data_IF_813185184811
#
_entry.id   IF_813185184811
#
_cell.length_a   1.000
_cell.length_b   1.000
_cell.length_c   1.000
_cell.angle_alpha   90.00
_cell.angle_beta   90.00
_cell.angle_gamma   90.00
#
_symmetry.space_group_name_H-M   'P 1'
#
loop_
_entity.id
_entity.type
_entity.pdbx_description
1 polymer ?
#
# COMPACT_ATOMS: atom_id res chain seq x y z
N UNK A 1 18.15 -13.43 -29.26
CA UNK A 1 17.21 -14.04 -27.81
C UNK A 1 16.30 -13.65 -27.84
N UNK A 2 15.34 -14.27 -26.76
CA UNK A 2 14.20 -13.78 -26.05
C UNK A 2 14.79 -13.31 -24.92
N UNK A 3 14.59 -11.66 -24.10
CA UNK A 3 15.01 -11.36 -23.20
C UNK A 3 14.24 -12.18 -22.01
N UNK A 4 14.93 -12.61 -21.09
CA UNK A 4 14.00 -13.40 -19.56
C UNK A 4 13.51 -12.39 -19.30
N UNK A 5 12.20 -12.86 -18.42
CA UNK A 5 11.31 -12.28 -17.88
C UNK A 5 11.73 -11.42 -17.00
N UNK A 6 11.28 -10.37 -16.51
CA UNK A 6 11.43 -9.41 -15.60
C UNK A 6 11.53 -10.15 -13.78
N UNK A 7 11.80 -10.46 -12.53
CA UNK A 7 11.73 -11.05 -11.49
C UNK A 7 10.47 -10.09 -11.17
N UNK A 8 9.31 -10.48 -10.59
CA UNK A 8 8.44 -9.66 -9.23
C UNK A 8 9.25 -9.29 -8.36
N UNK A 9 9.23 -7.93 -8.09
CA UNK A 9 9.88 -7.40 -6.40
C UNK A 9 8.71 -6.91 -5.76
N UNK A 10 8.04 -7.06 -5.36
CA UNK A 10 6.95 -6.67 -4.60
C UNK A 10 7.35 -6.34 -2.86
N UNK A 11 7.22 -5.36 -2.48
CA UNK A 11 6.88 -4.58 -1.27
C UNK A 11 5.83 -3.93 -0.74
N UNK A 12 5.69 -4.47 0.28
CA UNK A 12 4.58 -3.93 1.11
C UNK A 12 4.99 -2.34 1.45
N UNK A 13 4.14 -1.44 1.91
CA UNK A 13 4.86 -0.23 2.73
C UNK A 13 4.96 0.21 3.65
N UNK A 14 3.94 0.34 4.44
CA UNK A 14 3.92 0.82 5.84
C UNK A 14 5.00 -0.51 6.72
N UNK A 15 5.59 0.53 7.95
CA UNK A 15 6.98 -0.03 8.48
C UNK A 15 7.53 -1.15 7.69
N UNK A 16 7.83 -1.39 6.64
CA UNK A 16 8.46 -1.83 5.39
C UNK A 16 9.35 -1.13 4.61
N UNK A 17 8.35 -0.28 3.87
CA UNK A 17 9.66 1.09 2.74
C UNK A 17 9.34 2.23 3.58
N UNK A 18 8.31 2.61 5.36
CA UNK A 18 8.43 3.75 5.46
C UNK A 18 8.75 2.96 7.07
N UNK A 19 9.43 3.99 8.00
CA UNK A 19 9.65 3.92 8.73
C UNK A 19 7.87 4.27 10.16
N UNK A 20 7.41 3.80 9.84
CA UNK A 20 5.94 3.99 10.23
C UNK A 20 4.33 3.97 9.34
N UNK A 21 3.57 4.17 9.68
CA UNK A 21 1.94 3.45 8.92
C UNK A 21 1.07 5.46 8.53
N UNK A 22 1.46 4.81 7.27
CA UNK A 22 1.22 6.55 6.36
C UNK A 22 -0.47 6.54 7.01
N UNK A 23 -1.50 5.35 7.12
CA UNK A 23 -2.59 6.08 7.02
C UNK A 23 -2.60 6.13 8.58
N UNK A 24 -2.07 6.12 9.76
CA UNK A 24 -2.28 6.38 11.10
C UNK A 24 -1.26 7.88 10.37
N UNK A 25 -0.63 8.14 10.03
CA UNK A 25 0.20 9.15 9.99
C UNK A 25 -0.62 10.41 9.60
N UNK A 26 -1.46 9.91 8.48
CA UNK A 26 -2.61 10.65 7.85
C UNK A 26 -3.51 11.15 9.05
N UNK A 27 -4.14 10.44 9.62
CA UNK A 27 -5.31 10.79 11.00
C UNK A 27 -4.54 11.84 11.78
N UNK A 28 -2.77 11.84 12.25
CA UNK A 28 -2.78 13.04 12.91
C UNK A 28 -2.34 14.03 12.03
N UNK A 29 -2.01 14.15 10.92
CA UNK A 29 -1.89 15.20 9.86
C UNK A 29 -3.11 15.78 9.80
N UNK A 30 -4.01 15.57 9.75
CA UNK A 30 -5.42 15.79 9.95
C UNK A 30 -5.90 16.66 11.14
N UNK A 31 -5.54 16.03 12.26
CA UNK A 31 -5.68 16.51 13.50
C UNK A 31 -4.86 18.17 13.99
N UNK A 32 -3.32 17.27 13.50
CA UNK A 32 -2.53 18.76 13.69
C UNK A 32 -3.19 20.03 12.02
N UNK A 33 -3.92 19.98 11.82
CA UNK A 33 -4.42 20.85 10.61
C UNK A 33 -5.71 21.09 11.48
N UNK A 34 -6.00 20.43 12.39
CA UNK A 34 -7.49 21.11 12.97
C UNK A 34 -9.04 20.92 11.93
N UNK A 35 -8.35 20.10 10.95
CA UNK A 35 -9.18 19.26 9.99
C UNK A 35 -10.74 18.35 10.94
N UNK A 36 -9.56 17.64 12.54
CA UNK A 36 -10.50 16.74 13.21
C UNK A 36 -10.40 17.28 14.36
N UNK A 37 -11.25 16.35 15.19
CA UNK A 37 -11.20 16.84 16.58
C UNK A 37 -9.95 15.27 16.90
N UNK A 38 -8.71 16.10 17.93
CA UNK A 38 -7.74 15.24 18.48
C UNK A 38 -7.86 14.18 19.15
N UNK A 39 -8.84 14.32 20.13
CA UNK A 39 -9.19 12.91 21.02
C UNK A 39 -9.96 12.22 20.84
N UNK A 40 -10.89 12.56 20.08
CA UNK A 40 -11.95 11.44 19.45
C UNK A 40 -11.17 10.83 18.25
N UNK A 41 -10.65 11.71 17.09
CA UNK A 41 -9.83 11.02 16.36
C UNK A 41 -9.03 9.73 16.34
N UNK A 42 -8.13 10.56 17.36
CA UNK A 42 -7.28 9.27 17.91
C UNK A 42 -7.22 8.01 18.76
N UNK A 43 -8.41 8.40 19.67
CA UNK A 43 -9.12 6.99 20.05
C UNK A 43 -9.29 6.19 18.95
N UNK A 44 -10.08 6.84 18.65
CA UNK A 44 -10.48 5.78 17.15
C UNK A 44 -9.68 4.95 16.18
N UNK A 45 -8.60 6.07 15.68
CA UNK A 45 -7.52 5.81 15.48
C UNK A 45 -6.06 5.05 15.60
N UNK A 46 -5.93 4.46 16.82
CA UNK A 46 -5.88 3.72 17.58
C UNK A 46 -6.09 2.30 17.61
N UNK A 47 -7.81 2.50 18.38
CA UNK A 47 -8.27 1.28 18.09
C UNK A 47 -8.64 0.46 16.82
N UNK A 48 -8.46 1.24 15.45
CA UNK A 48 -8.49 0.45 14.42
C UNK A 48 -7.17 -0.19 14.13
N UNK A 49 -5.92 0.74 14.80
CA UNK A 49 -4.21 0.37 14.84
C UNK A 49 -4.16 -1.01 15.43
N UNK A 50 -5.11 -1.07 16.39
CA UNK A 50 -4.80 -2.52 17.34
C UNK A 50 -5.65 -3.85 17.10
N UNK A 51 -7.02 -3.32 15.94
CA UNK A 51 -7.44 -4.37 15.32
C UNK A 51 -6.96 -4.95 14.18
N UNK A 52 -5.86 -4.32 13.61
CA UNK A 52 -4.98 -4.37 12.40
C UNK A 52 -3.68 -5.15 13.16
N UNK A 53 -3.31 -4.86 14.08
CA UNK A 53 -2.04 -5.90 14.63
C UNK A 53 -2.86 -7.22 15.07
N UNK A 54 -3.78 -7.32 15.81
CA UNK A 54 -4.66 -8.41 15.79
C UNK A 54 -4.95 -9.73 14.50
N UNK A 55 -5.17 -8.90 13.52
CA UNK A 55 -5.76 -9.52 12.06
C UNK A 55 -6.75 -9.24 12.06
N UNK A 56 -7.59 -8.64 12.78
CA UNK A 56 -9.46 -8.04 13.17
C UNK A 56 -9.74 -7.19 12.38
N UNK A 57 -8.80 -6.03 12.09
CA UNK A 57 -9.33 -5.04 11.16
C UNK A 57 -10.89 -4.91 10.68
N UNK A 58 -11.62 -4.21 10.60
CA UNK A 58 -12.62 -4.09 9.82
C UNK A 58 -12.03 -2.97 8.75
N UNK A 59 -11.42 -3.39 7.97
CA UNK A 59 -11.19 -2.38 6.45
C UNK A 59 -12.21 -2.05 5.99
N UNK A 60 -13.47 -2.06 5.75
CA UNK A 60 -14.36 -0.87 5.50
C UNK A 60 -14.59 -0.37 6.33
N UNK A 61 -14.84 -0.49 7.86
CA UNK A 61 -15.37 0.78 8.69
C UNK A 61 -13.78 1.45 8.93
N UNK A 62 -12.74 1.10 8.36
CA UNK A 62 -11.34 1.75 8.76
C UNK A 62 -11.45 2.70 7.63
N UNK A 63 -11.46 2.64 5.98
CA UNK A 63 -11.19 3.06 4.80
C UNK A 63 -12.32 4.65 5.05
N UNK A 64 -13.77 4.42 5.79
CA UNK A 64 -14.70 4.67 6.16
C UNK A 64 -14.70 6.08 7.10
N UNK A 65 -14.12 5.75 8.02
CA UNK A 65 -13.39 6.36 9.30
C UNK A 65 -12.15 7.50 8.46
N UNK A 66 -11.16 6.99 7.44
CA UNK A 66 -9.97 7.92 6.87
C UNK A 66 -10.64 8.86 6.17
N UNK A 67 -11.27 8.69 5.75
CA UNK A 67 -11.64 9.46 4.14
C UNK A 67 -12.81 10.35 4.66
N UNK A 68 -14.00 9.98 6.01
CA UNK A 68 -14.92 10.93 5.88
C UNK A 68 -14.68 12.13 6.34
N UNK A 69 -13.50 12.70 7.39
CA UNK A 69 -13.14 14.46 7.19
C UNK A 69 -12.99 15.12 5.73
N UNK A 70 -12.59 14.41 4.61
CA UNK A 70 -12.09 14.78 3.65
C UNK A 70 -13.42 14.93 2.08
N UNK A 71 -14.43 14.02 2.56
CA UNK A 71 -15.22 13.88 1.55
C UNK A 71 -15.96 15.26 0.94
N UNK A 72 -16.08 16.04 2.15
CA UNK A 72 -16.28 17.21 1.93
C UNK A 72 -15.65 18.24 1.11
N UNK A 73 -14.22 18.40 0.73
CA UNK A 73 -13.07 18.71 0.28
C UNK A 73 -13.74 18.71 -1.27
N UNK A 74 -13.28 19.89 -2.02
CA UNK A 74 -13.51 20.01 -3.12
C UNK A 74 -11.71 19.62 -3.69
N UNK A 75 -11.77 18.92 -5.05
CA UNK A 75 -10.89 17.94 -5.71
C UNK A 75 -9.19 18.88 -5.31
N UNK A 76 -9.60 19.88 -6.07
CA UNK A 76 -8.20 20.46 -5.76
C UNK A 76 -7.78 21.38 -4.18
N UNK A 77 -8.70 21.06 -3.22
CA UNK A 77 -8.35 21.56 -1.85
C UNK A 77 -7.44 19.73 -1.26
N UNK A 78 -7.86 18.97 -1.85
CA UNK A 78 -7.94 17.37 -1.47
C UNK A 78 -6.57 17.40 -1.89
N UNK A 79 -6.01 17.57 -2.80
CA UNK A 79 -5.00 17.52 -3.64
C UNK A 79 -3.53 17.89 -3.29
N UNK A 80 -4.14 19.50 -2.69
CA UNK A 80 -3.37 20.51 -2.02
C UNK A 80 -2.87 19.59 -0.54
N UNK A 81 -4.03 19.46 0.18
CA UNK A 81 -3.65 18.70 1.51
C UNK A 81 -2.94 17.69 1.16
N UNK A 82 -3.03 16.56 0.12
CA UNK A 82 -2.40 15.11 0.05
C UNK A 82 -0.71 15.30 -0.04
N UNK A 83 -0.78 16.38 -1.06
CA UNK A 83 0.69 16.74 -1.40
C UNK A 83 1.55 17.40 0.20
N UNK A 84 0.97 18.24 0.62
CA UNK A 84 1.42 18.89 1.92
C UNK A 84 1.75 18.09 2.92
N UNK A 85 0.96 16.74 3.07
CA UNK A 85 0.73 15.75 3.85
C UNK A 85 2.44 14.21 3.35
N UNK A 86 2.61 14.67 2.34
CA UNK A 86 3.58 13.45 1.44
C UNK A 86 5.16 14.45 1.72
N UNK A 87 4.47 15.81 2.11
CA UNK A 87 6.24 16.68 2.14
C UNK A 87 6.21 16.76 3.39
N UNK A 88 5.51 16.53 4.48
CA UNK A 88 6.04 16.86 5.86
C UNK A 88 6.38 15.68 6.72
N UNK A 89 4.75 14.93 6.04
CA UNK A 89 5.26 14.05 7.07
C UNK A 89 5.60 12.26 6.44
N UNK A 90 5.27 12.21 5.00
CA UNK A 90 5.95 10.86 4.36
C UNK A 90 7.69 10.72 4.22
N UNK A 91 7.68 11.99 3.96
CA UNK A 91 9.34 12.21 3.43
C UNK A 91 10.15 12.31 4.65
N UNK A 92 9.57 12.41 6.33
CA UNK A 92 10.34 12.35 7.20
C UNK A 92 10.39 10.58 7.66
N UNK A 93 9.85 10.02 6.87
CA UNK A 93 9.64 8.20 7.40
C UNK A 93 9.73 7.32 6.22
N UNK A 94 10.39 7.95 4.59
CA UNK A 94 10.94 7.05 4.25
C UNK A 94 12.40 6.60 4.39
N UNK A 95 12.53 5.44 4.45
CA UNK A 95 13.87 5.16 4.92
C UNK A 95 14.77 4.87 3.67
N UNK A 96 16.06 5.34 4.01
CA UNK A 96 17.22 5.49 3.04
C UNK A 96 17.11 3.73 2.76
N UNK A 97 17.41 2.88 3.27
CA UNK A 97 17.88 1.76 3.20
C UNK A 97 16.58 1.24 2.49
N UNK A 98 15.46 1.35 2.25
CA UNK A 98 13.89 1.04 1.50
C UNK A 98 14.50 1.51 0.12
N UNK A 99 15.21 3.06 0.21
CA UNK A 99 14.55 3.27 -1.17
C UNK A 99 15.81 2.82 -1.82
N UNK A 100 17.18 2.67 -1.15
CA UNK A 100 18.50 2.16 -2.06
C UNK A 100 17.80 -0.11 -2.29
N UNK A 101 17.33 -0.15 -1.46
CA UNK A 101 16.84 -1.83 -1.82
C UNK A 101 15.79 -1.97 -3.45
N UNK A 102 14.60 -0.67 -3.46
CA UNK A 102 13.90 -0.42 -4.53
C UNK A 102 14.82 -0.04 -5.75
N UNK A 103 15.76 0.87 -5.55
CA UNK A 103 16.69 0.98 -6.86
C UNK A 103 17.45 -0.33 -6.96
N UNK A 104 17.72 -1.40 -6.27
CA UNK A 104 18.98 -1.99 -6.51
C UNK A 104 17.78 -2.98 -7.37
N UNK A 105 16.57 -3.27 -7.17
CA UNK A 105 15.73 -4.14 -8.07
C UNK A 105 15.85 -3.44 -9.23
N UNK A 106 15.19 -2.12 -9.27
CA UNK A 106 15.09 -1.70 -10.48
C UNK A 106 15.90 -1.76 -11.40
N UNK A 107 17.73 -1.56 -11.03
CA UNK A 107 18.68 -1.26 -11.54
C UNK A 107 19.10 -2.50 -12.15
N UNK A 108 18.52 -3.72 -11.47
CA UNK A 108 18.51 -5.32 -11.93
C UNK A 108 17.12 -5.07 -13.09
N UNK A 109 15.94 -4.91 -13.15
CA UNK A 109 15.39 -4.85 -14.37
C UNK A 109 13.90 -5.80 -14.07
N UNK A 110 14.21 -6.04 -12.50
CA UNK A 110 13.30 -6.55 -12.03
C UNK A 110 11.75 -5.60 -12.13
N UNK A 111 10.20 -6.12 -12.08
CA UNK A 111 9.05 -5.53 -11.77
C UNK A 111 8.99 -5.08 -10.41
N UNK A 112 9.41 -3.77 -10.23
CA UNK A 112 8.74 -3.10 -8.90
C UNK A 112 7.32 -2.97 -8.82
N UNK A 113 6.84 -2.97 -7.51
CA UNK A 113 5.40 -3.16 -7.29
C UNK A 113 5.53 -3.23 -5.69
N UNK A 114 4.59 -1.88 -5.28
CA UNK A 114 4.02 -1.76 -4.06
C UNK A 114 2.45 -2.29 -3.70
N UNK A 115 2.61 -3.25 -2.97
CA UNK A 115 1.56 -3.83 -2.89
C UNK A 115 1.08 -3.54 -1.27
N UNK A 116 -0.11 -2.70 -0.99
CA UNK A 116 -0.48 -2.49 0.60
C UNK A 116 -1.68 -2.39 0.96
N UNK A 117 -1.92 -2.82 2.18
CA UNK A 117 -3.56 -2.34 2.74
C UNK A 117 -4.06 -0.89 2.90
N UNK A 118 -3.34 0.14 2.87
CA UNK A 118 -3.61 1.33 2.68
C UNK A 118 -4.50 2.01 1.32
N UNK A 119 -4.99 2.90 1.83
CA UNK A 119 -5.88 3.01 0.65
C UNK A 119 -4.91 3.89 -0.68
N UNK A 120 -5.34 3.76 -1.87
CA UNK A 120 -4.72 4.22 -3.31
C UNK A 120 -4.71 5.64 -2.93
N UNK A 121 -5.47 6.47 -2.38
CA UNK A 121 -5.38 7.90 -2.39
C UNK A 121 -4.37 8.44 -1.44
N UNK A 122 -3.78 7.97 -0.64
CA UNK A 122 -2.74 7.86 0.03
C UNK A 122 -1.24 7.40 -0.19
N UNK A 123 -1.60 6.00 -0.86
CA UNK A 123 -0.50 5.40 -1.36
C UNK A 123 0.15 6.13 -2.50
N UNK A 124 -0.12 6.70 -3.23
CA UNK A 124 -0.22 7.20 -5.34
C UNK A 124 0.58 7.72 -5.07
N UNK A 125 0.65 8.86 -4.33
CA UNK A 125 1.74 9.92 -4.14
C UNK A 125 3.39 9.03 -3.47
N UNK A 126 3.05 8.24 -2.72
CA UNK A 126 3.95 7.59 -1.65
C UNK A 126 4.72 6.60 -2.48
N UNK A 127 4.16 5.70 -4.02
CA UNK A 127 4.61 5.16 -4.41
C UNK A 127 5.31 5.83 -5.46
N UNK A 128 5.10 7.23 -6.23
CA UNK A 128 5.65 7.67 -7.04
C UNK A 128 6.66 8.12 -6.54
N UNK A 129 6.80 8.69 -5.31
CA UNK A 129 8.40 9.24 -4.55
C UNK A 129 9.57 8.59 -4.45
N UNK A 130 9.17 6.65 -4.53
CA UNK A 130 9.87 5.45 -4.61
C UNK A 130 10.41 5.44 -5.55
N UNK A 131 9.83 6.22 -6.80
CA UNK A 131 10.09 5.65 -7.87
C UNK A 131 9.72 4.53 -8.79
N UNK A 132 8.18 3.99 -7.74
CA UNK A 132 7.80 3.11 -8.19
C UNK A 132 6.54 3.03 -9.10
N UNK A 133 6.26 2.65 -10.05
CA UNK A 133 5.37 2.89 -11.58
C UNK A 133 3.78 1.88 -10.79
N UNK A 134 4.38 1.09 -10.18
CA UNK A 134 2.99 0.04 -9.86
C UNK A 134 3.13 -0.11 -8.58
N UNK A 135 1.48 0.60 -8.49
CA UNK A 135 0.68 0.06 -7.53
C UNK A 135 -0.55 -1.03 -7.19
N UNK A 136 -0.42 -1.57 -6.24
CA UNK A 136 -1.89 -2.41 -5.77
C UNK A 136 -1.93 -2.09 -4.35
N UNK A 137 -2.87 -1.65 -4.23
CA UNK A 137 -3.43 -0.72 -3.00
C UNK A 137 -5.03 -0.91 -2.60
N UNK A 138 -5.78 -0.29 -1.21
CA UNK A 138 -7.55 -0.92 -1.37
C UNK A 138 -7.75 0.69 -2.10
N UNK A 139 -8.67 0.04 -3.58
CA UNK A 139 -9.08 0.85 -4.52
C UNK A 139 -10.59 1.53 -3.92
N UNK A 140 -10.48 2.59 -3.94
CA UNK A 140 -11.81 3.86 -3.60
C UNK A 140 -12.47 3.63 -4.87
N UNK A 141 -13.90 3.69 -3.96
CA UNK A 141 -14.59 3.95 -5.01
C UNK A 141 -15.23 5.76 -5.11
N UNK A 142 -15.65 6.14 -6.42
CA UNK A 142 -15.21 7.59 -7.23
C UNK A 142 -16.71 7.57 -7.78
N UNK A 143 -17.82 9.14 -7.38
CA UNK A 143 -18.26 9.26 -8.87
C UNK A 143 -18.17 10.47 -9.16
N UNK A 144 -19.17 10.89 -10.12
CA UNK A 144 -19.35 11.90 -11.07
C UNK A 144 -17.96 11.73 -12.01
N UNK A 145 -17.64 12.85 -12.50
CA UNK A 145 -16.55 12.80 -13.77
C UNK A 145 -15.67 14.39 -14.08
N UNK A 146 -14.28 13.30 -14.52
CA UNK A 146 -13.48 14.49 -14.84
C UNK A 146 -12.97 15.21 -13.75
N UNK A 147 -13.00 16.41 -13.82
CA UNK A 147 -12.48 17.70 -12.78
C UNK A 147 -13.28 17.50 -11.64
N UNK A 148 -14.47 17.03 -11.66
CA UNK A 148 -16.23 16.77 -10.54
C UNK A 148 -15.28 15.44 -9.51
N UNK A 149 -14.62 14.86 -10.24
CA UNK A 149 -14.75 13.11 -9.27
C UNK A 149 -14.67 13.24 -7.86
N UNK A 150 -15.65 12.85 -7.09
CA UNK A 150 -15.18 12.43 -6.03
C UNK A 150 -15.37 11.41 -5.23
N UNK A 151 -14.66 10.79 -4.11
CA UNK A 151 -14.52 9.93 -3.22
C UNK A 151 -16.25 9.81 -2.53
N UNK A 152 -16.40 8.54 -2.72
CA UNK A 152 -18.02 8.29 -1.52
C UNK A 152 -17.67 7.83 -0.12
N UNK A 153 -16.14 7.63 0.05
CA UNK A 153 -16.09 6.69 1.30
C UNK A 153 -15.90 5.17 1.31
N UNK A 154 -16.42 4.67 0.12
CA UNK A 154 -16.42 2.99 0.08
C UNK A 154 -15.43 2.44 -0.79
N UNK A 155 -14.96 1.44 -0.17
CA UNK A 155 -13.70 0.60 -1.13
C UNK A 155 -14.66 0.10 -2.76
N UNK A 156 -13.82 0.55 -3.14
CA UNK A 156 -14.00 -0.51 -4.65
C UNK A 156 -13.47 -1.51 -4.55
N UNK A 157 -14.46 -2.57 -4.87
CA UNK A 157 -13.48 -3.58 -5.06
C UNK A 157 -13.60 -5.02 -4.27
N UNK A 158 -12.41 -5.68 -4.21
CA UNK A 158 -11.83 -6.30 -2.98
C UNK A 158 -10.70 -5.49 -2.40
N UNK A 159 -10.60 -5.41 -1.29
CA UNK A 159 -9.72 -4.69 -0.36
C UNK A 159 -8.72 -4.94 -0.26
N UNK A 160 -7.05 -4.48 -0.53
CA UNK A 160 -5.67 -4.87 -0.61
C UNK A 160 -5.38 -5.20 0.98
N UNK A 161 -5.72 -6.24 1.33
CA UNK A 161 -5.40 -7.18 2.74
C UNK A 161 -5.92 -8.65 2.62
N UNK A 162 -4.59 -8.38 3.49
CA UNK A 162 -4.65 -10.28 4.02
C UNK A 162 -4.71 -10.91 2.33
N UNK A 163 -6.01 -12.26 2.13
CA UNK A 163 -5.81 -12.83 1.37
C UNK A 163 -6.21 -11.81 -0.27
N UNK A 164 -6.63 -10.59 0.59
CA UNK A 164 -7.23 -9.65 -1.02
C UNK A 164 -6.01 -9.15 -2.06
N UNK A 165 -4.79 -8.94 -0.91
CA UNK A 165 -3.56 -8.77 -1.64
C UNK A 165 -3.30 -9.95 -2.89
N UNK A 166 -3.16 -11.11 -2.47
CA UNK A 166 -3.59 -12.04 -3.89
C UNK A 166 -4.06 -11.73 -4.62
N UNK A 167 -5.83 -12.04 -4.04
CA UNK A 167 -6.67 -11.39 -5.10
C UNK A 167 -6.46 -10.64 -6.10
N UNK A 168 -5.94 -9.16 -5.85
CA UNK A 168 -5.69 -8.27 -6.58
C UNK A 168 -4.19 -8.26 -7.52
N UNK A 169 -3.09 -8.86 -6.82
CA UNK A 169 -2.06 -9.14 -7.52
C UNK A 169 -2.22 -10.21 -8.26
N UNK A 170 -3.23 -11.37 -8.53
CA UNK A 170 -3.19 -11.84 -9.88
C UNK A 170 -4.41 -11.25 -10.64
N UNK A 171 -5.30 -10.42 -10.47
CA UNK A 171 -6.10 -10.03 -11.08
C UNK A 171 -5.13 -9.16 -11.63
N UNK A 172 -3.87 -7.92 -11.49
CA UNK A 172 -3.54 -7.27 -11.84
C UNK A 172 -2.52 -8.18 -12.64
N UNK A 173 -1.63 -9.15 -12.47
CA UNK A 173 -0.97 -10.09 -13.26
C UNK A 173 -1.68 -10.34 -14.40
N UNK A 174 -2.57 -10.88 -14.33
CA UNK A 174 -3.83 -11.42 -15.70
C UNK A 174 -4.15 -10.31 -16.40
N UNK A 175 -4.55 -8.93 -16.03
CA UNK A 175 -4.34 -8.03 -16.96
C UNK A 175 -3.30 -7.37 -17.78
N UNK A 176 -2.26 -7.70 -17.30
CA UNK A 176 -0.77 -7.22 -17.79
C UNK A 176 -0.97 -8.61 -18.92
N UNK A 177 -1.18 -9.32 -18.35
CA UNK A 177 -1.10 -10.53 -19.69
C UNK A 177 -1.94 -10.44 -20.74
N UNK A 178 -3.25 -9.69 -20.59
CA UNK A 178 -3.99 -9.84 -21.86
C UNK A 178 -3.95 -8.72 -22.44
N UNK A 179 -2.94 -7.66 -21.73
CA UNK A 179 -2.30 -6.58 -22.49
C UNK A 179 -1.58 -6.77 -23.47
N UNK A 180 -0.09 -7.79 -22.75
CA UNK A 180 0.94 -8.03 -23.40
C UNK A 180 0.67 -8.95 -25.23
N UNK A 181 0.11 -7.96 -26.14
CA UNK A 181 -0.03 -8.33 -27.39
C UNK A 181 1.45 -9.27 -28.04
N UNK A 182 1.31 -10.57 -27.71
CA UNK A 182 2.14 -11.61 -28.30
C UNK A 182 3.51 -11.61 -28.35
N UNK A 183 4.14 -12.00 -26.88
CA UNK A 183 5.95 -12.36 -27.10
C UNK A 183 6.75 -11.57 -26.20
N UNK A 184 6.38 -10.90 -25.17
CA UNK A 184 7.14 -10.33 -24.30
C UNK A 184 7.07 -11.35 -22.62
N UNK A 185 8.02 -11.79 -21.97
CA UNK A 185 7.79 -12.80 -20.78
C UNK A 185 7.90 -11.99 -19.86
N UNK A 186 6.37 -12.23 -19.45
CA UNK A 186 5.82 -11.49 -17.98
C UNK A 186 6.44 -12.13 -16.49
N UNK A 187 6.42 -11.16 -16.03
CA UNK A 187 6.66 -11.38 -14.35
C UNK A 187 5.90 -12.21 -14.24
N UNK A 188 6.07 -13.46 -13.20
CA UNK A 188 5.06 -13.99 -12.35
C UNK A 188 5.77 -14.64 -11.16
N UNK A 189 4.84 -14.90 -10.11
CA UNK A 189 4.33 -15.29 -8.86
C UNK A 189 5.45 -16.50 -8.72
N UNK A 190 5.89 -17.37 -10.06
CA UNK A 190 7.10 -18.52 -9.94
C UNK A 190 8.55 -17.72 -10.13
N UNK A 191 9.04 -16.58 -10.41
CA UNK A 191 9.90 -16.03 -10.07
C UNK A 191 9.58 -14.46 -9.20
N UNK A 192 9.78 -14.39 -7.94
CA UNK A 192 9.04 -13.56 -7.24
C UNK A 192 9.86 -13.12 -5.40
N UNK A 193 9.62 -11.98 -5.45
CA UNK A 193 10.14 -11.60 -4.31
C UNK A 193 9.40 -10.87 -3.36
N UNK A 194 8.98 -10.86 -2.00
CA UNK A 194 8.27 -10.13 -1.22
C UNK A 194 9.03 -9.58 0.00
N UNK A 195 8.64 -8.38 0.25
CA UNK A 195 9.16 -7.80 1.38
C UNK A 195 8.08 -7.10 2.26
N UNK A 196 7.88 -7.18 3.78
CA UNK A 196 6.62 -7.24 4.45
C UNK A 196 6.87 -6.80 6.28
N UNK A 197 6.92 -6.98 6.95
CA UNK A 197 7.06 -6.45 8.14
C UNK A 197 5.41 -7.16 8.59
N UNK A 198 4.49 -7.64 8.29
CA UNK A 198 2.91 -8.12 8.57
C UNK A 198 2.67 -9.16 8.60
N UNK A 199 2.24 -9.67 9.60
CA UNK A 199 1.81 -10.92 9.52
C UNK A 199 0.45 -11.33 8.70
N UNK A 200 0.07 -10.14 8.53
CA UNK A 200 -1.24 -10.25 7.60
C UNK A 200 -0.79 -10.24 6.39
N UNK A 201 -0.01 -10.35 6.20
CA UNK A 201 0.69 -10.76 4.60
C UNK A 201 1.25 -12.26 4.31
N UNK A 202 1.17 -12.86 5.54
CA UNK A 202 1.47 -14.12 5.39
C UNK A 202 0.88 -15.06 4.42
N UNK A 203 -0.63 -15.19 3.99
CA UNK A 203 -0.61 -15.43 2.79
C UNK A 203 -0.03 -15.35 1.63
N UNK A 204 0.22 -14.01 1.19
CA UNK A 204 1.35 -13.41 0.42
C UNK A 204 3.01 -14.07 -0.05
N UNK A 205 3.34 -14.08 1.47
CA UNK A 205 4.66 -14.61 1.68
C UNK A 205 4.58 -16.00 1.81
N UNK A 206 3.35 -16.99 1.91
CA UNK A 206 3.69 -17.95 1.12
C UNK A 206 3.06 -18.46 -0.28
N UNK A 207 2.59 -17.13 -0.86
CA UNK A 207 2.97 -17.45 -2.46
C UNK A 207 3.88 -17.41 -2.97
N UNK A 208 5.24 -16.72 -2.91
CA UNK A 208 6.13 -15.57 -3.26
C UNK A 208 7.32 -16.96 -3.38
N UNK A 209 8.05 -17.27 -4.72
CA UNK A 209 9.39 -17.63 -4.77
C UNK A 209 10.57 -17.47 -3.47
N UNK A 210 10.37 -16.45 -2.89
CA UNK A 210 11.17 -15.55 -1.74
C UNK A 210 10.79 -14.50 -1.11
N UNK A 211 10.33 -15.08 0.48
CA UNK A 211 9.85 -14.30 1.31
C UNK A 211 10.62 -13.68 2.02
N UNK A 212 10.78 -12.55 2.56
CA UNK A 212 11.87 -11.38 3.10
C UNK A 212 10.79 -11.05 4.39
N UNK A 213 11.04 -11.07 5.88
CA UNK A 213 10.45 -10.31 6.66
C UNK A 213 11.61 -9.28 7.06
N UNK A 214 10.80 -7.88 7.01
CA UNK A 214 11.72 -6.77 7.18
C UNK A 214 11.29 -6.15 9.25
N UNK A 215 12.23 -6.27 9.51
CA UNK A 215 11.58 -5.69 11.23
C UNK A 215 10.17 -6.10 11.31
N UNK A 216 9.69 -7.50 11.18
CA UNK A 216 8.56 -8.24 11.55
C UNK A 216 7.72 -7.65 13.00
N UNK A 217 6.50 -8.19 12.74
CA UNK A 217 6.06 -7.74 13.77
C UNK A 217 6.00 -9.23 14.59
N UNK A 218 5.95 -9.39 15.65
CA UNK A 218 6.44 -10.77 16.71
C UNK A 218 5.21 -11.86 16.57
N UNK A 219 4.01 -12.00 15.40
CA UNK A 219 3.85 -13.01 15.10
C UNK A 219 4.40 -13.46 13.67
N UNK A 220 4.49 -12.40 12.69
CA UNK A 220 5.81 -12.65 11.35
C UNK A 220 6.77 -13.42 12.16
N UNK A 221 7.66 -12.84 13.33
CA UNK A 221 8.88 -13.26 13.72
C UNK A 221 8.86 -14.36 14.35
N UNK A 222 7.82 -14.86 14.63
CA UNK A 222 7.72 -16.28 15.24
C UNK A 222 7.74 -17.49 13.96
N UNK A 223 6.64 -16.91 13.19
CA UNK A 223 6.48 -17.67 11.77
C UNK A 223 7.43 -17.96 11.30
N UNK A 224 8.32 -16.72 10.89
CA UNK A 224 9.61 -16.83 10.34
C UNK A 224 10.97 -17.46 10.58
N UNK A 225 11.11 -17.66 12.30
CA UNK A 225 12.14 -18.75 12.85
C UNK A 225 11.48 -20.27 12.96
N UNK A 226 10.46 -20.67 12.63
CA UNK A 226 10.02 -21.72 12.60
C UNK A 226 9.68 -22.20 11.49
N UNK A 227 10.51 -21.52 10.88
CA UNK A 227 10.70 -22.18 8.99
C UNK A 227 11.98 -22.34 8.65
#
# INVERSE_FOLDING_TARGET
>A
MARPAPRLALFDLDNTLLAGDSDHAWGEFLISRGIVGEAEHRAKNDAFYEQYVRGELDIHGYVAFTLEPILSLAPAALNTLRQEFVTSEVAAIMLPKAIALVNSHRDAGDLCVIITATNEFITQPIAAAFGVEHLIATGLEQTGEGTEQRYTGAIKGTPCYQQGKITKLNAWLDARAAEAAGGDPLASLADSILYSDSFNDLPLLNAVTTAVAVDPDPRLEAEAVAR
#
